data_IF_636033583614
#
_entry.id   IF_636033583614
#
_cell.length_a   1.000
_cell.length_b   1.000
_cell.length_c   1.000
_cell.angle_alpha   90.00
_cell.angle_beta   90.00
_cell.angle_gamma   90.00
#
_symmetry.space_group_name_H-M   'P 1'
#
loop_
_entity.id
_entity.type
_entity.pdbx_description
1 polymer ?
#
# COMPACT_ATOMS: atom_id res chain seq x y z
N UNK A 1 -24.95 1.91 67.69
CA UNK A 1 -23.69 3.02 67.27
C UNK A 1 -24.08 2.60 65.81
N UNK A 2 -24.53 3.38 64.48
CA UNK A 2 -24.58 2.68 63.56
C UNK A 2 -23.40 3.98 62.35
N UNK A 3 -22.42 2.72 62.21
CA UNK A 3 -21.53 3.42 61.25
C UNK A 3 -21.96 3.55 59.90
N UNK A 4 -22.13 4.35 59.33
CA UNK A 4 -22.47 4.83 57.59
C UNK A 4 -20.97 4.46 57.33
N UNK A 5 -20.70 3.75 56.23
CA UNK A 5 -19.51 3.86 55.33
C UNK A 5 -20.19 4.90 54.46
N UNK A 6 -19.38 5.73 54.06
CA UNK A 6 -19.42 7.00 52.91
C UNK A 6 -18.37 5.87 51.77
N UNK A 7 -19.57 5.20 50.56
CA UNK A 7 -18.58 4.91 49.60
C UNK A 7 -18.45 6.03 48.92
N UNK A 8 -17.07 6.61 48.87
CA UNK A 8 -16.87 7.44 47.67
C UNK A 8 -16.39 7.30 46.56
N UNK A 9 -17.53 7.33 45.48
CA UNK A 9 -17.13 6.83 44.21
C UNK A 9 -16.29 7.64 43.02
N UNK A 10 -14.76 6.87 43.36
CA UNK A 10 -13.52 7.36 42.65
C UNK A 10 -14.78 7.01 40.95
N UNK A 11 -15.23 8.32 40.59
CA UNK A 11 -14.73 7.87 38.70
C UNK A 11 -13.78 7.99 38.18
N UNK A 12 -12.82 7.11 38.19
CA UNK A 12 -11.63 7.19 37.25
C UNK A 12 -11.94 7.26 35.63
N UNK A 13 -11.90 8.54 35.20
CA UNK A 13 -12.40 8.86 33.71
C UNK A 13 -11.24 8.76 32.90
N UNK A 14 -11.21 7.39 32.04
CA UNK A 14 -10.75 6.86 31.79
C UNK A 14 -10.83 7.71 29.38
N UNK A 15 -9.89 8.44 29.85
CA UNK A 15 -9.69 9.16 28.43
C UNK A 15 -8.85 8.52 27.32
N UNK A 16 -10.30 7.96 26.64
CA UNK A 16 -9.96 7.46 25.68
C UNK A 16 -9.43 8.22 24.15
N UNK A 17 -8.28 8.08 23.96
CA UNK A 17 -7.71 8.92 22.68
C UNK A 17 -8.11 8.01 21.91
N UNK A 18 -8.94 8.39 20.84
CA UNK A 18 -9.28 8.15 19.87
C UNK A 18 -8.47 8.39 18.75
N UNK A 19 -6.96 7.66 18.29
CA UNK A 19 -6.47 7.61 17.04
C UNK A 19 -7.03 7.52 15.77
N UNK A 20 -7.36 8.70 15.36
CA UNK A 20 -7.82 8.87 13.92
C UNK A 20 -6.34 8.00 13.45
N UNK A 21 -6.90 7.08 12.16
CA UNK A 21 -5.78 6.16 11.94
C UNK A 21 -5.44 7.71 10.63
N UNK A 22 -4.14 8.01 10.84
CA UNK A 22 -3.50 9.12 9.60
C UNK A 22 -3.49 8.39 8.76
N UNK A 23 -3.53 8.20 7.26
CA UNK A 23 -3.12 7.83 6.27
C UNK A 23 -1.27 8.26 6.55
N UNK A 24 -0.42 7.24 6.29
CA UNK A 24 0.52 7.82 6.06
C UNK A 24 0.99 7.79 4.83
N UNK A 25 2.40 9.26 4.32
CA UNK A 25 2.62 9.52 3.07
C UNK A 25 3.80 9.20 2.84
N UNK A 26 3.85 8.84 1.58
CA UNK A 26 4.96 8.54 0.84
C UNK A 26 5.24 9.12 -0.68
N UNK A 27 6.48 9.91 -0.60
CA UNK A 27 7.11 10.56 -2.15
C UNK A 27 7.47 9.51 -3.10
N UNK A 28 7.70 7.96 -2.97
CA UNK A 28 7.85 7.48 -3.88
C UNK A 28 7.26 6.20 -3.08
N UNK A 29 6.59 5.35 -4.09
CA UNK A 29 6.44 3.68 -3.64
C UNK A 29 7.81 2.83 -3.33
N UNK A 30 8.76 3.11 -3.79
CA UNK A 30 10.22 2.28 -3.21
C UNK A 30 10.27 2.46 -1.81
N UNK A 31 10.14 3.61 -0.66
CA UNK A 31 9.56 4.09 0.37
C UNK A 31 8.76 2.70 1.21
N UNK A 32 7.36 2.92 0.26
CA UNK A 32 6.62 1.76 0.95
C UNK A 32 7.20 0.06 0.45
N UNK A 33 7.87 -0.08 -0.80
CA UNK A 33 8.34 -1.31 -0.30
C UNK A 33 9.60 -1.54 0.50
N UNK A 34 10.27 -0.37 0.86
CA UNK A 34 10.96 -0.77 1.65
C UNK A 34 10.56 -0.67 3.10
N UNK A 35 9.58 -0.66 3.45
CA UNK A 35 8.97 -0.85 4.87
C UNK A 35 8.35 -1.76 4.59
N UNK A 36 7.80 -2.48 3.33
CA UNK A 36 6.61 -3.81 3.88
C UNK A 36 8.07 -4.76 4.04
N UNK A 37 9.26 -4.58 3.08
CA UNK A 37 9.92 -5.97 3.42
C UNK A 37 10.12 -5.79 5.18
N UNK A 38 10.87 -5.00 5.31
CA UNK A 38 10.99 -4.85 7.17
C UNK A 38 9.99 -5.27 7.66
N UNK A 39 8.38 -5.01 7.89
CA UNK A 39 7.67 -5.28 8.58
C UNK A 39 6.66 -6.32 7.82
N UNK A 40 6.37 -6.82 6.89
CA UNK A 40 5.98 -7.48 6.82
C UNK A 40 4.77 -6.83 5.64
N UNK A 41 4.24 -6.01 6.00
CA UNK A 41 3.05 -5.37 5.27
C UNK A 41 3.16 -3.26 5.01
N UNK A 42 3.77 -2.66 4.06
CA UNK A 42 3.13 -1.38 4.34
C UNK A 42 1.91 -0.88 3.57
N UNK A 43 1.33 0.21 4.19
CA UNK A 43 0.51 1.19 2.87
C UNK A 43 0.63 2.77 3.47
N UNK A 44 0.10 3.45 2.56
CA UNK A 44 0.88 4.97 2.18
C UNK A 44 -0.09 5.34 1.13
N UNK A 45 -0.60 6.31 1.42
CA UNK A 45 -0.80 7.75 0.30
C UNK A 45 0.19 8.06 -0.19
N UNK A 46 0.17 7.95 -1.83
CA UNK A 46 1.49 7.94 -2.46
C UNK A 46 1.29 9.48 -2.40
N UNK A 47 2.67 10.62 -2.35
CA UNK A 47 2.35 11.91 -3.00
C UNK A 47 3.38 12.69 -3.67
N UNK A 48 3.88 13.76 -3.94
CA UNK A 48 5.09 13.89 -4.47
C UNK A 48 5.22 13.75 -5.85
N UNK A 49 6.29 13.87 -7.20
CA UNK A 49 6.24 13.94 -8.00
C UNK A 49 6.35 12.56 -8.69
N UNK A 50 6.13 10.93 -7.97
CA UNK A 50 5.68 10.24 -8.45
C UNK A 50 4.09 9.88 -8.51
N UNK A 51 3.58 11.01 -7.35
CA UNK A 51 2.06 10.92 -7.90
C UNK A 51 1.38 11.81 -8.83
N UNK A 52 1.97 13.15 -9.54
CA UNK A 52 1.86 13.61 -10.26
C UNK A 52 1.88 13.12 -11.16
N UNK A 53 2.89 12.42 -12.22
CA UNK A 53 3.18 11.46 -13.09
C UNK A 53 1.94 10.61 -13.29
N UNK A 54 1.18 10.01 -12.12
CA UNK A 54 0.39 9.06 -11.74
C UNK A 54 -0.72 9.83 -12.30
N UNK A 55 -1.35 10.46 -11.84
CA UNK A 55 -2.14 11.69 -11.64
C UNK A 55 -2.04 12.23 -13.00
N UNK A 56 -1.30 12.60 -13.65
CA UNK A 56 -1.11 13.24 -15.16
C UNK A 56 -1.56 12.15 -15.58
N UNK A 57 -0.98 10.55 -16.18
CA UNK A 57 -1.54 9.42 -16.50
C UNK A 57 -3.36 8.76 -16.61
N UNK A 58 -3.62 9.09 -15.34
CA UNK A 58 -5.10 8.41 -14.61
C UNK A 58 -5.85 9.50 -14.96
N UNK A 59 -5.69 10.63 -15.10
CA UNK A 59 -6.09 11.85 -15.21
C UNK A 59 -7.65 11.89 -13.75
N UNK A 60 -7.25 11.52 -13.14
CA UNK A 60 -7.70 11.80 -11.72
C UNK A 60 -7.26 12.44 -10.76
N UNK A 61 -7.43 13.31 -9.36
CA UNK A 61 -6.95 13.73 -8.56
C UNK A 61 -7.40 12.89 -7.40
N UNK A 62 -7.97 12.09 -6.99
CA UNK A 62 -8.14 11.22 -5.96
C UNK A 62 -7.39 10.97 -5.56
N UNK A 63 -6.96 10.22 -4.44
CA UNK A 63 -6.28 10.16 -3.71
C UNK A 63 -5.58 8.62 -4.77
N UNK A 64 -4.24 8.45 -4.44
CA UNK A 64 -3.10 7.31 -4.93
C UNK A 64 -3.34 6.45 -3.49
N UNK A 65 -3.87 5.19 -3.27
CA UNK A 65 -3.65 4.43 -2.34
C UNK A 65 -2.73 3.50 -2.48
N UNK A 66 -1.73 3.50 -1.73
CA UNK A 66 -0.48 2.10 -2.60
C UNK A 66 -0.43 0.88 -0.96
N UNK A 67 -0.99 0.13 -1.49
CA UNK A 67 -0.46 -1.44 -0.45
C UNK A 67 0.46 -2.42 -0.77
N UNK A 68 1.66 -2.27 -0.15
CA UNK A 68 2.99 -3.40 -0.38
C UNK A 68 2.78 -4.51 0.59
N UNK A 69 2.75 -5.54 0.03
CA UNK A 69 3.11 -7.25 1.37
C UNK A 69 4.00 -7.91 0.96
N UNK A 70 4.69 -8.53 1.48
CA UNK A 70 5.36 -9.87 1.61
C UNK A 70 4.63 -11.15 1.59
N UNK A 71 4.79 -11.69 0.39
CA UNK A 71 4.76 -12.86 -0.08
C UNK A 71 5.48 -13.87 -0.06
N UNK A 72 6.51 -13.96 0.12
CA UNK A 72 8.12 -15.04 0.17
C UNK A 72 9.02 -14.62 0.50
N UNK A 73 9.27 -15.08 1.64
CA UNK A 73 11.13 -14.33 1.80
C UNK A 73 11.64 -15.07 1.16
N UNK A 74 12.92 -14.29 0.57
CA UNK A 74 13.94 -14.99 -0.34
C UNK A 74 14.91 -15.85 0.76
N UNK A 75 16.19 -16.57 -0.02
CA UNK A 75 16.82 -16.82 0.25
C UNK A 75 18.02 -15.96 0.72
N UNK A 76 18.37 -14.87 0.30
CA UNK A 76 19.22 -13.85 0.70
C UNK A 76 18.50 -13.56 1.81
N UNK A 77 19.14 -13.12 2.67
CA UNK A 77 18.83 -12.00 4.17
C UNK A 77 18.26 -10.81 3.85
N UNK A 78 17.02 -10.34 4.62
CA UNK A 78 17.19 -8.84 3.96
C UNK A 78 16.27 -8.72 2.34
N UNK A 79 16.44 -9.99 2.32
CA UNK A 79 15.18 -9.97 0.67
C UNK A 79 13.67 -10.61 0.64
N UNK A 80 12.90 -9.92 0.08
CA UNK A 80 11.46 -10.42 -0.36
C UNK A 80 11.26 -10.10 -1.49
N UNK A 81 10.14 -11.04 -1.57
CA UNK A 81 9.10 -11.43 -2.87
C UNK A 81 7.69 -10.44 -2.51
N UNK A 82 7.65 -9.24 -2.78
CA UNK A 82 7.03 -8.42 -2.52
C UNK A 82 5.76 -7.91 -3.26
N UNK A 83 4.29 -7.82 -3.09
CA UNK A 83 3.22 -7.93 -3.81
C UNK A 83 3.09 -5.82 -3.87
N UNK A 84 2.60 -5.60 -4.82
CA UNK A 84 2.33 -4.12 -4.63
C UNK A 84 1.17 -3.65 -5.52
N UNK A 85 -0.03 -2.79 -4.80
CA UNK A 85 -1.21 -2.94 -5.06
C UNK A 85 -1.66 -1.07 -5.19
N UNK A 86 -1.92 -0.59 -6.28
CA UNK A 86 -2.19 1.07 -6.38
C UNK A 86 -3.73 0.75 -6.61
N UNK A 87 -4.30 1.26 -5.88
CA UNK A 87 -6.26 2.21 -6.04
C UNK A 87 -5.74 3.28 -5.92
N UNK A 88 -6.83 3.65 -7.23
CA UNK A 88 -7.08 5.18 -7.64
C UNK A 88 -8.90 5.81 -7.99
N UNK A 89 -9.44 6.12 -7.08
CA UNK A 89 -10.89 6.19 -7.71
C UNK A 89 -10.72 7.45 -8.60
N UNK A 90 -12.31 7.52 -9.07
CA UNK A 90 -12.57 8.59 -10.16
C UNK A 90 -11.59 8.37 -11.64
N UNK A 91 -10.73 7.74 -11.76
CA UNK A 91 -10.11 7.62 -13.17
C UNK A 91 -11.06 7.60 -14.14
N UNK A 92 -11.35 8.36 -15.54
CA UNK A 92 -11.97 8.24 -16.30
C UNK A 92 -11.69 7.07 -17.35
N UNK A 93 -12.99 6.64 -17.77
CA UNK A 93 -13.15 5.40 -18.93
C UNK A 93 -13.23 5.72 -20.10
N UNK A 94 -12.68 4.94 -20.76
CA UNK A 94 -13.07 5.29 -22.41
C UNK A 94 -13.97 5.49 -22.83
N UNK A 95 -15.26 4.26 -22.40
CA UNK A 95 -16.86 4.54 -22.89
C UNK A 95 -17.03 5.68 -21.93
N UNK A 96 -16.48 6.56 -21.34
CA UNK A 96 -17.43 7.60 -20.56
C UNK A 96 -17.41 7.40 -19.15
N UNK A 97 -17.83 7.99 -18.51
CA UNK A 97 -18.02 7.99 -17.18
C UNK A 97 -16.22 7.96 -15.99
N UNK A 98 -16.86 7.14 -15.19
CA UNK A 98 -15.46 7.28 -14.33
C UNK A 98 -15.89 6.37 -13.17
N UNK A 99 -14.19 5.60 -12.74
CA UNK A 99 -14.33 4.09 -11.86
C UNK A 99 -13.38 4.12 -11.07
N UNK A 100 -12.94 2.96 -10.19
CA UNK A 100 -11.33 2.73 -9.60
C UNK A 100 -11.04 2.08 -10.50
N UNK A 101 -9.54 2.42 -10.31
CA UNK A 101 -8.82 1.74 -11.16
C UNK A 101 -7.67 1.15 -9.89
N UNK A 102 -7.39 0.04 -10.44
CA UNK A 102 -6.49 -1.30 -9.62
C UNK A 102 -5.44 -1.79 -10.77
N UNK A 103 -4.24 -1.35 -10.29
CA UNK A 103 -2.65 -1.52 -10.71
C UNK A 103 -1.69 -2.56 -9.78
N UNK A 104 -1.71 -3.40 -9.72
CA UNK A 104 -0.70 -4.57 -8.84
C UNK A 104 0.36 -5.32 -9.73
N UNK A 105 1.49 -5.50 -8.77
CA UNK A 105 2.17 -6.65 -9.50
C UNK A 105 3.08 -7.25 -8.46
N UNK A 106 4.13 -8.06 -8.29
CA UNK A 106 4.98 -8.45 -7.30
C UNK A 106 6.64 -7.86 -7.92
N UNK A 107 7.56 -7.82 -7.18
CA UNK A 107 8.68 -7.40 -7.42
C UNK A 107 9.93 -7.94 -6.20
N UNK A 108 10.99 -8.78 -6.62
CA UNK A 108 12.28 -9.02 -5.82
C UNK A 108 12.49 -7.91 -5.34
N UNK A 109 12.63 -7.62 -4.13
CA UNK A 109 13.36 -6.33 -3.04
C UNK A 109 13.77 -6.52 -1.55
N UNK A 110 14.92 -5.94 -1.59
CA UNK A 110 15.63 -5.68 -0.69
C UNK A 110 15.43 -4.73 0.76
N UNK A 111 15.69 -4.70 1.74
CA UNK A 111 15.54 -3.65 2.94
C UNK A 111 15.97 -2.34 2.42
N UNK A 112 17.23 -2.30 1.73
CA UNK A 112 17.46 -1.14 0.73
C UNK A 112 16.89 -0.59 -0.36
N UNK A 113 15.97 -1.21 -0.61
CA UNK A 113 15.42 -1.41 -1.26
C UNK A 113 16.07 -1.67 -3.12
N UNK A 114 17.44 -2.19 -3.31
CA UNK A 114 18.22 -2.69 -4.02
C UNK A 114 17.28 -3.87 -4.16
N UNK A 115 17.73 -4.74 -5.74
CA UNK A 115 17.23 -6.18 -6.29
C UNK A 115 17.57 -6.69 -5.43
N UNK A 116 17.68 -8.22 -5.08
CA UNK A 116 18.33 -9.46 -4.78
C UNK A 116 19.77 -9.51 -5.58
N UNK A 117 20.76 -10.17 -5.20
CA UNK A 117 21.97 -9.87 -5.95
C UNK A 117 21.91 -10.90 -7.09
N UNK A 118 21.34 -12.25 -7.32
CA UNK A 118 21.29 -12.85 -7.78
C UNK A 118 20.34 -12.59 -9.53
N UNK A 119 20.98 -12.24 -10.28
CA UNK A 119 19.90 -11.65 -11.60
C UNK A 119 18.98 -12.41 -12.32
N UNK A 120 19.10 -13.80 -11.58
CA UNK A 120 18.02 -14.97 -12.39
C UNK A 120 16.39 -14.05 -11.31
N UNK A 121 16.69 -13.61 -10.15
CA UNK A 121 15.59 -13.03 -9.52
C UNK A 121 14.67 -11.82 -10.10
N UNK A 122 15.70 -11.20 -11.01
CA UNK A 122 14.83 -9.73 -11.80
C UNK A 122 13.87 -10.50 -12.80
N UNK A 123 14.20 -11.67 -13.55
CA UNK A 123 14.30 -12.64 -14.62
C UNK A 123 12.80 -13.27 -14.01
N UNK A 124 12.03 -12.98 -13.26
CA UNK A 124 10.48 -13.72 -13.51
C UNK A 124 9.95 -13.41 -15.03
N UNK A 125 10.47 -14.80 -15.84
CA UNK A 125 9.23 -14.74 -17.09
C UNK A 125 7.82 -14.61 -16.55
N UNK A 126 7.36 -13.57 -17.42
CA UNK A 126 5.76 -13.06 -17.42
C UNK A 126 4.86 -14.03 -16.76
N UNK A 127 4.95 -14.21 -15.77
CA UNK A 127 3.74 -14.65 -15.12
C UNK A 127 2.66 -14.96 -15.78
N UNK A 128 2.41 -16.04 -16.42
CA UNK A 128 1.35 -15.80 -17.94
C UNK A 128 0.53 -14.86 -17.74
N UNK A 129 0.90 -14.62 -19.02
CA UNK A 129 0.28 -12.89 -19.64
C UNK A 129 -0.93 -12.78 -19.17
N UNK A 130 -1.39 -11.55 -18.45
CA UNK A 130 -2.78 -11.19 -17.56
C UNK A 130 -3.48 -11.22 -19.27
N UNK A 131 -4.36 -12.28 -19.65
CA UNK A 131 -4.80 -12.23 -21.01
C UNK A 131 -5.84 -10.70 -20.92
N UNK A 132 -4.96 -10.03 -21.70
CA UNK A 132 -5.44 -8.70 -22.12
C UNK A 132 -6.56 -9.02 -22.80
N UNK A 133 -7.66 -8.68 -22.22
CA UNK A 133 -9.06 -8.95 -23.41
C UNK A 133 -8.77 -8.06 -24.59
N UNK A 134 -8.66 -8.35 -25.72
CA UNK A 134 -8.47 -7.23 -26.56
C UNK A 134 -9.68 -6.62 -27.18
N UNK A 135 -9.64 -5.07 -26.78
CA UNK A 135 -10.75 -4.42 -26.88
C UNK A 135 -10.98 -4.59 -28.48
N UNK A 136 -12.09 -4.97 -29.03
CA UNK A 136 -12.42 -5.20 -30.41
C UNK A 136 -13.02 -3.72 -30.70
N UNK A 137 -11.52 -3.06 -31.58
CA UNK A 137 -12.32 -1.67 -32.15
C UNK A 137 -13.20 -2.32 -33.18
N UNK A 138 -14.58 -1.56 -33.12
CA UNK A 138 -15.35 -1.43 -34.18
C UNK A 138 -14.77 -0.18 -35.43
#
# INVERSE_FOLDING_TARGET
>A
MHFKAKLLSLCTSFIVLAATPFAAHADTSKEILIEAVKSGHASAELTGDQADVWMAQTHSREPIMVEAKVVEQLKQPGCARVAIQFTQQMVPKVNGGSGPLEVGWGMNVCEDGAPPADPSLFTQEPQSATKVNKVQSQ
#
